data_IF_274643482200
#
_entry.id   IF_274643482200
#
_cell.length_a   1.000
_cell.length_b   1.000
_cell.length_c   1.000
_cell.angle_alpha   90.00
_cell.angle_beta   90.00
_cell.angle_gamma   90.00
#
_symmetry.space_group_name_H-M   'P 1'
#
loop_
_entity.id
_entity.type
_entity.pdbx_description
1 polymer ?
#
# COMPACT_ATOMS: atom_id res chain seq x y z
N UNK A 1 6.63 -21.15 -15.46
CA UNK A 1 5.51 -21.98 -14.30
C UNK A 1 5.20 -20.70 -13.07
N UNK A 2 6.64 -19.96 -12.90
CA UNK A 2 6.99 -19.06 -11.52
C UNK A 2 6.01 -17.96 -11.89
N UNK A 3 6.22 -17.55 -13.11
CA UNK A 3 5.95 -15.98 -13.46
C UNK A 3 4.18 -15.94 -14.08
N UNK A 4 3.67 -16.61 -14.10
CA UNK A 4 2.08 -16.73 -14.20
C UNK A 4 1.42 -17.02 -12.63
N UNK A 5 2.28 -17.22 -11.86
CA UNK A 5 0.99 -17.20 -10.40
C UNK A 5 1.48 -16.38 -10.10
N UNK A 6 2.50 -15.21 -10.12
CA UNK A 6 2.53 -14.09 -10.09
C UNK A 6 1.37 -13.04 -10.38
N UNK A 7 1.02 -12.84 -11.80
CA UNK A 7 -0.09 -12.89 -11.89
C UNK A 7 -1.43 -12.94 -11.00
N UNK A 8 -1.48 -14.51 -11.68
CA UNK A 8 -2.89 -14.57 -10.75
C UNK A 8 -2.90 -14.31 -9.07
N UNK A 9 -1.40 -14.43 -8.82
CA UNK A 9 -1.59 -13.54 -7.24
C UNK A 9 -2.13 -12.02 -7.28
N UNK A 10 -1.89 -11.13 -8.23
CA UNK A 10 -1.64 -10.18 -8.34
C UNK A 10 -3.53 -9.76 -8.95
N UNK A 11 -4.16 -10.58 -9.76
CA UNK A 11 -5.08 -10.64 -10.20
C UNK A 11 -5.98 -10.97 -9.26
N UNK A 12 -6.03 -11.91 -8.04
CA UNK A 12 -6.84 -12.62 -6.89
C UNK A 12 -6.67 -11.61 -6.07
N UNK A 13 -5.99 -10.78 -5.61
CA UNK A 13 -6.14 -9.45 -4.59
C UNK A 13 -6.86 -8.43 -5.58
N UNK A 14 -6.85 -7.90 -6.69
CA UNK A 14 -7.46 -6.82 -7.32
C UNK A 14 -9.07 -7.38 -7.28
N UNK A 15 -8.81 -8.41 -7.69
CA UNK A 15 -10.36 -9.05 -7.48
C UNK A 15 -10.88 -9.48 -5.79
N UNK A 16 -10.12 -9.58 -4.61
CA UNK A 16 -11.04 -9.66 -3.60
C UNK A 16 -10.94 -8.51 -3.33
N UNK A 17 -10.38 -7.54 -3.16
CA UNK A 17 -10.58 -5.81 -3.06
C UNK A 17 -11.67 -5.62 -3.39
N UNK A 18 -12.28 -5.78 -5.10
CA UNK A 18 -13.51 -5.09 -5.84
C UNK A 18 -14.68 -6.06 -4.91
N UNK A 19 -14.51 -7.39 -4.89
CA UNK A 19 -16.01 -8.29 -4.22
C UNK A 19 -16.17 -7.70 -2.58
N UNK A 20 -15.16 -7.51 -2.06
CA UNK A 20 -15.33 -6.90 -0.16
C UNK A 20 -14.90 -5.30 -0.25
N UNK A 21 -15.77 -4.48 -0.68
CA UNK A 21 -15.50 -2.76 -0.67
C UNK A 21 -15.32 -2.92 1.05
N UNK A 22 -15.69 -3.04 1.91
CA UNK A 22 -15.64 -2.95 3.21
C UNK A 22 -14.20 -3.46 3.61
N UNK A 23 -13.73 -4.76 3.32
CA UNK A 23 -11.97 -4.84 3.61
C UNK A 23 -11.18 -4.16 2.71
N UNK A 24 -11.61 -3.53 1.69
CA UNK A 24 -10.64 -2.87 0.58
C UNK A 24 -10.68 -1.51 1.20
N UNK A 25 -11.70 -1.07 1.91
CA UNK A 25 -11.39 0.27 2.54
C UNK A 25 -10.77 0.13 3.38
N UNK A 26 -10.54 -0.96 4.24
CA UNK A 26 -9.84 -0.84 5.37
C UNK A 26 -8.02 -1.32 4.55
N UNK A 27 -7.82 -1.85 4.03
CA UNK A 27 -6.51 -2.16 2.76
C UNK A 27 -6.20 -0.56 2.83
N UNK A 28 -7.17 0.01 2.13
CA UNK A 28 -6.88 1.01 1.47
C UNK A 28 -6.22 2.42 2.43
N UNK A 29 -6.72 2.42 3.58
CA UNK A 29 -6.74 3.50 4.41
C UNK A 29 -5.45 3.00 5.03
N UNK A 30 -5.20 1.47 5.30
CA UNK A 30 -4.01 1.28 6.15
C UNK A 30 -2.87 1.54 5.23
N UNK A 31 -3.03 1.47 3.94
CA UNK A 31 -2.10 1.84 3.35
C UNK A 31 -1.59 3.14 2.90
N UNK A 32 -2.46 3.95 2.81
CA UNK A 32 -2.57 5.40 3.03
C UNK A 32 -1.82 6.15 4.24
N UNK A 33 -2.49 5.40 5.31
CA UNK A 33 -1.96 6.10 6.59
C UNK A 33 -0.38 5.42 6.94
N UNK A 34 0.10 4.18 6.26
CA UNK A 34 1.30 4.16 6.45
C UNK A 34 2.13 4.73 5.35
N UNK A 35 1.89 5.01 4.04
CA UNK A 35 2.92 5.39 3.15
C UNK A 35 2.78 7.20 3.70
N UNK A 36 1.42 7.92 4.39
CA UNK A 36 1.73 9.25 5.12
C UNK A 36 2.75 9.20 6.35
N UNK A 37 2.79 8.00 7.19
CA UNK A 37 3.80 8.05 8.80
C UNK A 37 5.25 8.15 7.46
N UNK A 38 5.35 7.37 6.32
CA UNK A 38 7.16 7.43 6.25
C UNK A 38 6.94 8.33 5.25
N UNK A 39 6.37 9.17 4.54
CA UNK A 39 6.01 10.65 3.93
C UNK A 39 6.74 11.66 5.05
N UNK A 40 6.02 11.52 6.10
CA UNK A 40 6.26 12.47 7.49
C UNK A 40 7.55 12.20 7.71
N UNK A 41 7.89 10.97 7.75
CA UNK A 41 9.78 10.54 8.50
C UNK A 41 10.46 10.85 7.37
N UNK A 42 10.28 11.13 6.30
CA UNK A 42 11.06 11.31 5.24
C UNK A 42 11.52 13.04 5.34
N UNK A 43 9.82 13.52 5.63
CA UNK A 43 9.78 15.05 5.53
C UNK A 43 10.48 15.59 6.90
N UNK A 44 10.59 14.99 8.00
CA UNK A 44 11.49 14.85 9.26
C UNK A 44 12.92 15.12 9.32
N UNK A 45 13.25 14.08 8.37
CA UNK A 45 14.81 13.61 7.85
C UNK A 45 15.19 15.20 7.32
N UNK A 46 14.49 15.18 5.84
CA UNK A 46 15.09 16.10 5.11
C UNK A 46 14.99 17.91 6.21
N UNK A 47 13.73 18.02 6.72
CA UNK A 47 13.93 19.05 7.92
C UNK A 47 15.35 19.36 9.00
N UNK A 48 15.52 18.05 9.28
CA UNK A 48 17.15 17.84 10.25
C UNK A 48 17.85 17.68 9.38
N UNK A 49 18.52 17.97 8.07
CA UNK A 49 19.26 18.16 7.51
C UNK A 49 19.26 19.55 6.51
N UNK A 50 18.38 20.14 6.86
CA UNK A 50 18.71 21.52 6.21
C UNK A 50 18.44 22.53 7.24
N UNK A 51 18.28 22.05 8.50
CA UNK A 51 19.50 23.20 9.75
C UNK A 51 21.03 22.81 9.49
#
# INVERSE_FOLDING_TARGET
MKKNLRYVAIAFVIFYLLSSPTDAADVVNNAFSKLGDAGNSLSAFVNQLGK
#
